data_IF_002566953880
#
_entry.id   IF_002566953880
#
_cell.length_a   1.000
_cell.length_b   1.000
_cell.length_c   1.000
_cell.angle_alpha   90.00
_cell.angle_beta   90.00
_cell.angle_gamma   90.00
#
_symmetry.space_group_name_H-M   'P 1'
#
loop_
_entity.id
_entity.type
_entity.pdbx_description
1 polymer ?
#
# COMPACT_ATOMS: atom_id res chain seq x y z
N UNK A 1 25.83 46.49 -32.49
CA UNK A 1 26.75 45.81 -32.66
C UNK A 1 27.75 45.12 -31.56
N UNK A 2 27.29 44.06 -30.63
CA UNK A 2 27.59 43.69 -29.76
C UNK A 2 28.20 43.84 -28.30
N UNK A 3 27.14 43.25 -27.71
CA UNK A 3 27.41 42.34 -26.45
C UNK A 3 27.60 43.25 -24.85
N UNK A 4 26.15 43.38 -24.55
CA UNK A 4 26.69 43.29 -22.94
C UNK A 4 25.75 41.76 -22.23
N UNK A 5 27.38 41.71 -22.26
CA UNK A 5 27.69 40.22 -21.24
C UNK A 5 27.19 40.63 -19.54
N UNK A 6 25.82 39.90 -19.04
CA UNK A 6 25.24 39.62 -17.94
C UNK A 6 26.08 38.91 -17.43
N UNK A 7 26.95 39.18 -16.09
CA UNK A 7 27.50 38.51 -14.69
C UNK A 7 26.02 38.32 -14.25
N UNK A 8 26.51 36.57 -14.19
CA UNK A 8 25.75 36.02 -13.24
C UNK A 8 26.26 35.64 -11.91
N UNK A 9 25.69 35.87 -10.61
CA UNK A 9 26.09 35.94 -9.35
C UNK A 9 26.28 33.99 -8.96
N UNK A 10 27.76 33.41 -9.20
CA UNK A 10 28.17 32.01 -8.66
C UNK A 10 27.24 31.64 -7.02
N UNK A 11 26.11 31.12 -7.11
CA UNK A 11 25.41 30.76 -5.98
C UNK A 11 26.38 29.47 -5.04
N UNK A 12 27.05 30.14 -4.45
CA UNK A 12 28.48 29.18 -3.44
C UNK A 12 26.91 28.08 -2.65
N UNK A 13 26.93 26.74 -2.81
CA UNK A 13 26.27 25.93 -1.88
C UNK A 13 27.35 25.78 -1.06
N UNK A 14 26.59 26.11 0.14
CA UNK A 14 27.02 25.80 1.45
C UNK A 14 26.96 24.51 1.98
N UNK A 15 27.67 23.56 2.67
CA UNK A 15 26.90 22.16 2.72
C UNK A 15 26.42 22.37 3.93
N UNK A 16 25.03 21.85 4.78
CA UNK A 16 25.43 21.56 6.17
C UNK A 16 26.28 20.60 6.72
N UNK A 17 27.02 20.98 7.80
CA UNK A 17 27.76 20.10 8.24
C UNK A 17 27.15 19.20 9.20
N UNK A 18 27.97 17.93 9.90
CA UNK A 18 26.92 16.76 10.70
C UNK A 18 27.64 17.10 12.36
N UNK A 19 26.20 17.37 12.83
CA UNK A 19 26.76 16.63 14.52
C UNK A 19 25.15 17.60 14.87
N UNK A 20 23.83 16.72 15.55
CA UNK A 20 23.37 17.37 16.31
C UNK A 20 23.38 15.75 17.31
N UNK A 21 23.84 15.48 18.50
CA UNK A 21 23.75 14.22 19.00
C UNK A 21 22.16 14.44 19.84
N UNK A 22 21.89 13.27 19.49
CA UNK A 22 20.43 12.58 20.25
C UNK A 22 20.39 11.90 21.58
N UNK A 23 19.58 12.98 22.40
CA UNK A 23 19.86 12.44 23.84
C UNK A 23 19.27 11.58 23.72
N UNK A 24 19.05 10.54 25.03
CA UNK A 24 19.14 9.48 25.74
C UNK A 24 17.19 9.51 25.68
N UNK A 25 15.88 9.36 25.27
CA UNK A 25 14.82 9.11 26.14
C UNK A 25 13.60 9.23 24.83
N UNK A 26 13.89 8.12 24.31
CA UNK A 26 13.39 7.58 23.32
C UNK A 26 12.51 6.27 24.20
N UNK A 27 11.16 6.41 24.13
CA UNK A 27 10.53 5.40 24.36
C UNK A 27 9.70 5.01 22.98
N UNK A 28 10.41 4.45 21.99
CA UNK A 28 10.58 3.79 20.91
C UNK A 28 9.34 2.83 21.21
N UNK A 29 8.25 3.02 20.57
CA UNK A 29 7.45 1.82 19.66
C UNK A 29 8.53 0.64 19.10
N UNK A 30 9.74 0.45 19.36
CA UNK A 30 10.11 -0.79 19.23
C UNK A 30 10.25 -1.66 20.08
N UNK A 31 8.88 -2.48 20.36
CA UNK A 31 8.70 -3.75 20.72
C UNK A 31 9.02 -4.77 19.38
N UNK A 32 10.55 -5.08 19.36
CA UNK A 32 10.87 -6.13 17.73
C UNK A 32 10.02 -7.52 18.51
N UNK A 33 8.96 -7.87 18.72
CA UNK A 33 8.40 -8.94 18.05
C UNK A 33 6.74 -8.91 18.38
N UNK A 34 6.47 -8.20 17.15
CA UNK A 34 5.13 -8.86 16.76
C UNK A 34 5.38 -9.21 14.68
N UNK A 35 5.58 -10.70 15.00
CA UNK A 35 5.06 -10.95 13.69
C UNK A 35 3.82 -11.67 14.08
N UNK A 36 3.01 -11.00 13.06
CA UNK A 36 1.54 -10.97 13.09
C UNK A 36 1.25 -13.00 13.44
N UNK A 37 0.34 -13.46 13.81
CA UNK A 37 -0.02 -14.82 13.42
C UNK A 37 -1.34 -14.77 12.99
N UNK A 38 -0.78 -14.34 11.48
CA UNK A 38 -2.23 -14.33 10.31
C UNK A 38 -2.75 -15.89 10.88
N UNK A 39 -4.49 -15.34 11.42
CA UNK A 39 -5.30 -16.65 10.80
C UNK A 39 -5.37 -16.77 9.80
N UNK A 40 -4.68 -17.43 8.74
CA UNK A 40 -5.03 -17.75 7.53
C UNK A 40 -6.14 -18.99 7.25
N UNK A 41 -6.77 -18.80 5.98
CA UNK A 41 -6.99 -20.02 5.52
C UNK A 41 -5.97 -21.00 4.93
N UNK A 42 -5.15 -21.80 6.34
CA UNK A 42 -3.60 -22.38 5.67
C UNK A 42 -4.54 -22.92 4.87
N UNK A 43 -5.23 -23.53 4.12
CA UNK A 43 -5.43 -24.55 3.89
C UNK A 43 -5.80 -24.09 1.70
N UNK A 44 -6.03 -23.01 1.88
CA UNK A 44 -6.14 -22.21 0.15
C UNK A 44 -4.70 -21.51 0.39
N UNK A 45 -3.90 -21.12 0.87
CA UNK A 45 -2.42 -20.75 0.53
C UNK A 45 -1.87 -21.73 0.65
N UNK A 46 -1.77 -23.04 1.20
CA UNK A 46 -0.68 -23.99 1.25
C UNK A 46 -0.92 -24.52 0.02
N UNK A 47 -2.49 -24.72 -0.36
CA UNK A 47 -2.46 -25.55 -1.65
C UNK A 47 -1.52 -24.73 -2.94
N UNK A 48 -2.09 -23.05 -3.37
CA UNK A 48 -1.75 -21.96 -4.23
C UNK A 48 0.28 -22.38 -3.86
N UNK A 49 0.92 -22.55 -2.98
CA UNK A 49 2.33 -22.87 -2.72
C UNK A 49 2.68 -23.85 -3.48
N UNK A 50 1.93 -24.81 -3.28
CA UNK A 50 2.44 -26.65 -3.27
C UNK A 50 2.20 -26.61 -4.88
N UNK A 51 1.14 -25.84 -5.77
CA UNK A 51 0.66 -26.13 -7.13
C UNK A 51 1.95 -25.52 -7.38
N UNK A 52 2.07 -24.18 -6.87
CA UNK A 52 3.27 -23.28 -7.41
C UNK A 52 4.83 -23.85 -7.51
N UNK A 53 4.83 -24.85 -6.78
CA UNK A 53 6.41 -25.46 -6.68
C UNK A 53 6.02 -26.38 -7.59
N UNK A 54 5.05 -27.09 -7.82
CA UNK A 54 4.38 -28.59 -8.85
C UNK A 54 5.10 -28.10 -9.69
N UNK A 55 4.21 -26.42 -10.36
CA UNK A 55 4.37 -25.90 -11.39
C UNK A 55 5.79 -26.04 -12.03
N UNK A 56 6.71 -25.42 -11.31
CA UNK A 56 8.29 -25.17 -11.22
C UNK A 56 9.36 -26.43 -11.62
N UNK A 57 8.59 -27.21 -11.08
CA UNK A 57 9.24 -28.77 -11.19
C UNK A 57 8.65 -29.50 -12.44
N UNK A 58 7.11 -29.36 -12.99
CA UNK A 58 6.70 -29.83 -14.35
C UNK A 58 7.49 -29.08 -15.24
N UNK A 59 7.69 -27.64 -15.43
CA UNK A 59 8.45 -26.45 -16.41
C UNK A 59 10.30 -26.67 -16.23
N UNK A 60 10.44 -27.33 -14.84
CA UNK A 60 12.11 -27.41 -15.15
C UNK A 60 11.65 -29.21 -15.54
N UNK A 61 11.72 -29.69 -15.36
CA UNK A 61 11.62 -31.40 -15.87
C UNK A 61 11.27 -31.69 -17.59
N UNK A 62 10.11 -30.87 -18.06
CA UNK A 62 9.71 -30.84 -19.62
C UNK A 62 10.54 -29.94 -20.43
N UNK A 63 11.44 -28.82 -19.69
CA UNK A 63 11.93 -28.32 -20.70
C UNK A 63 13.69 -28.97 -21.19
N UNK A 64 14.02 -29.98 -20.49
CA UNK A 64 14.60 -31.31 -21.39
C UNK A 64 13.59 -31.72 -22.36
N UNK A 65 12.91 -32.03 -22.59
CA UNK A 65 11.96 -32.26 -23.35
C UNK A 65 11.78 -31.85 -25.10
N UNK A 66 11.95 -30.42 -24.41
CA UNK A 66 12.06 -28.97 -25.51
C UNK A 66 13.08 -29.44 -26.23
N UNK A 67 14.51 -29.43 -25.43
CA UNK A 67 15.65 -28.84 -25.62
C UNK A 67 16.41 -30.48 -26.52
N UNK A 68 15.78 -31.65 -26.37
CA UNK A 68 15.58 -33.24 -26.83
C UNK A 68 14.86 -32.49 -28.23
N UNK A 69 13.89 -32.13 -28.52
CA UNK A 69 13.03 -32.15 -29.10
C UNK A 69 13.96 -30.98 -30.57
N UNK A 70 14.54 -30.30 -29.95
CA UNK A 70 15.22 -29.16 -31.24
C UNK A 70 16.53 -29.58 -31.22
N UNK A 71 16.95 -30.80 -31.27
CA UNK A 71 18.20 -31.57 -31.48
C UNK A 71 17.97 -33.09 -32.43
N UNK A 72 17.73 -32.52 -33.38
CA UNK A 72 17.30 -33.93 -34.22
C UNK A 72 18.20 -35.13 -34.34
N UNK A 73 19.40 -34.91 -33.80
CA UNK A 73 20.60 -35.99 -33.64
C UNK A 73 20.08 -37.32 -31.86
N UNK A 74 19.49 -35.99 -31.12
CA UNK A 74 19.11 -36.74 -29.77
C UNK A 74 17.88 -37.06 -30.00
N UNK A 75 16.98 -36.92 -31.53
CA UNK A 75 15.82 -38.45 -31.49
C UNK A 75 16.08 -39.74 -31.88
N UNK A 76 17.29 -40.04 -32.40
CA UNK A 76 17.54 -41.42 -32.93
C UNK A 76 17.41 -42.48 -31.97
N UNK A 77 18.11 -42.27 -30.42
CA UNK A 77 18.98 -43.00 -29.27
C UNK A 77 17.83 -42.84 -28.47
N UNK A 78 16.27 -42.53 -28.49
CA UNK A 78 15.43 -42.68 -27.18
C UNK A 78 14.34 -43.75 -27.14
N UNK A 79 14.66 -43.96 -25.71
CA UNK A 79 13.59 -44.80 -25.32
C UNK A 79 12.03 -44.75 -25.38
N UNK A 80 11.22 -45.56 -25.65
CA UNK A 80 9.92 -45.36 -25.72
C UNK A 80 9.62 -45.77 -24.42
N UNK A 81 8.37 -44.79 -24.03
CA UNK A 81 7.83 -44.69 -22.37
C UNK A 81 6.76 -45.72 -22.59
N UNK A 82 6.23 -46.84 -22.41
CA UNK A 82 5.12 -47.68 -22.46
C UNK A 82 4.37 -47.22 -21.47
N UNK A 83 2.99 -46.53 -22.30
CA UNK A 83 1.71 -46.23 -20.95
C UNK A 83 0.71 -47.30 -20.88
N UNK A 84 1.13 -48.64 -21.59
CA UNK A 84 0.41 -49.02 -21.16
C UNK A 84 -0.52 -49.60 -23.03
N UNK A 85 -1.11 -48.75 -23.40
CA UNK A 85 -1.57 -48.78 -24.32
C UNK A 85 -0.94 -47.76 -26.01
N UNK A 86 -0.33 -47.14 -25.89
CA UNK A 86 0.77 -46.73 -26.54
C UNK A 86 2.06 -46.32 -26.60
N UNK A 87 2.41 -46.33 -27.00
CA UNK A 87 4.23 -46.09 -27.23
C UNK A 87 4.56 -44.83 -27.57
N UNK A 88 4.80 -44.11 -26.95
CA UNK A 88 4.84 -42.44 -27.25
C UNK A 88 6.17 -42.10 -26.71
N UNK A 89 7.11 -41.46 -27.56
CA UNK A 89 8.37 -41.14 -27.34
C UNK A 89 8.27 -40.26 -26.26
N UNK A 90 9.50 -40.18 -25.32
CA UNK A 90 9.76 -39.36 -24.35
C UNK A 90 10.12 -38.30 -24.36
N UNK A 91 10.61 -37.53 -25.40
CA UNK A 91 10.21 -36.04 -25.72
C UNK A 91 9.23 -35.38 -25.84
N UNK A 92 8.44 -36.27 -26.46
CA UNK A 92 6.62 -35.62 -26.35
C UNK A 92 5.84 -35.49 -25.28
N UNK A 93 6.30 -36.74 -24.09
CA UNK A 93 5.81 -37.00 -22.65
C UNK A 93 6.25 -35.72 -21.95
N UNK A 94 7.99 -35.08 -22.21
CA UNK A 94 8.34 -34.53 -21.81
C UNK A 94 8.11 -32.77 -21.96
N UNK A 95 7.84 -32.52 -23.37
CA UNK A 95 6.89 -31.57 -23.84
C UNK A 95 5.44 -31.31 -23.59
N UNK A 96 5.10 -31.91 -23.06
CA UNK A 96 3.38 -32.39 -22.47
C UNK A 96 3.47 -31.52 -20.96
N UNK A 97 4.50 -32.14 -20.52
CA UNK A 97 4.34 -31.88 -19.15
C UNK A 97 5.11 -30.18 -19.06
N UNK A 98 5.94 -30.20 -19.53
CA UNK A 98 6.30 -28.77 -19.95
C UNK A 98 5.18 -27.46 -20.35
N UNK A 99 4.09 -27.94 -21.41
CA UNK A 99 3.00 -27.02 -21.18
C UNK A 99 1.65 -27.15 -20.29
N UNK A 100 1.99 -28.10 -19.62
CA UNK A 100 0.92 -28.25 -18.65
C UNK A 100 1.85 -27.44 -17.52
N UNK A 101 2.59 -27.47 -17.24
CA UNK A 101 3.40 -26.66 -16.28
C UNK A 101 2.88 -25.10 -16.42
N UNK A 102 3.56 -24.72 -17.51
CA UNK A 102 2.93 -23.53 -17.53
C UNK A 102 1.67 -23.39 -17.52
N UNK A 103 0.85 -23.71 -18.23
CA UNK A 103 -0.65 -23.73 -18.13
C UNK A 103 -1.19 -23.68 -16.66
N UNK A 104 -0.91 -24.39 -15.67
CA UNK A 104 -0.62 -24.07 -14.36
C UNK A 104 -0.43 -23.21 -13.78
N UNK A 105 1.17 -22.46 -14.28
CA UNK A 105 1.81 -20.70 -13.35
C UNK A 105 0.40 -19.75 -13.98
N UNK A 106 0.20 -19.68 -15.54
CA UNK A 106 -0.61 -18.71 -15.74
C UNK A 106 -1.75 -18.73 -15.09
N UNK A 107 -2.64 -20.38 -14.98
CA UNK A 107 -3.95 -19.86 -14.06
C UNK A 107 -3.77 -20.06 -12.54
N UNK A 108 -2.28 -20.36 -12.23
CA UNK A 108 -2.52 -19.71 -10.63
C UNK A 108 -1.89 -18.18 -11.01
N UNK A 109 -1.25 -17.58 -11.87
CA UNK A 109 -1.15 -15.86 -11.71
C UNK A 109 -2.43 -15.57 -12.09
N UNK A 110 -3.23 -15.93 -12.86
CA UNK A 110 -5.01 -15.51 -12.83
C UNK A 110 -5.21 -15.73 -11.74
N UNK A 111 -5.03 -16.45 -10.73
CA UNK A 111 -6.41 -16.62 -9.76
C UNK A 111 -5.92 -15.59 -8.75
N UNK A 112 -4.53 -15.28 -8.77
CA UNK A 112 -3.50 -14.47 -7.52
C UNK A 112 -4.30 -12.95 -7.76
N UNK A 113 -4.23 -12.63 -9.21
CA UNK A 113 -4.61 -11.36 -9.79
C UNK A 113 -6.43 -11.23 -9.57
N UNK A 114 -7.19 -12.66 -9.49
CA UNK A 114 -8.75 -12.91 -8.94
C UNK A 114 -9.02 -11.98 -7.25
N UNK A 115 -7.65 -13.21 -6.68
CA UNK A 115 -8.20 -12.75 -5.65
C UNK A 115 -7.89 -11.11 -5.20
N UNK A 116 -6.66 -10.74 -5.76
CA UNK A 116 -6.39 -9.48 -5.76
C UNK A 116 -6.98 -8.70 -5.64
N UNK A 117 -8.08 -8.10 -6.74
CA UNK A 117 -9.15 -7.77 -7.48
C UNK A 117 -10.47 -7.60 -6.31
N UNK A 118 -10.48 -8.91 -6.17
CA UNK A 118 -11.98 -9.31 -4.79
C UNK A 118 -11.61 -8.31 -3.17
N UNK A 119 -10.17 -8.63 -2.88
CA UNK A 119 -9.99 -7.82 -1.91
C UNK A 119 -9.86 -6.16 -2.29
N UNK A 120 -9.75 -5.77 -3.02
CA UNK A 120 -9.44 -4.00 -3.16
C UNK A 120 -11.17 -4.14 -3.91
N UNK A 121 -12.14 -4.32 -4.35
CA UNK A 121 -13.22 -4.37 -4.37
C UNK A 121 -13.77 -4.20 -3.04
N UNK A 122 -13.38 -5.27 -1.97
CA UNK A 122 -13.94 -5.44 -1.33
C UNK A 122 -13.92 -4.50 0.07
N UNK A 123 -12.53 -3.67 -0.47
CA UNK A 123 -12.11 -2.34 0.65
C UNK A 123 -12.63 -1.36 0.05
N UNK A 124 -12.91 -0.94 -1.57
CA UNK A 124 -13.68 -0.07 -2.05
C UNK A 124 -15.52 -0.35 -1.52
N UNK A 125 -15.85 -1.54 -0.71
CA UNK A 125 -16.94 -1.55 -0.32
C UNK A 125 -17.09 -1.44 1.02
N UNK A 126 -15.45 -0.67 1.43
CA UNK A 126 -16.41 -0.86 2.92
C UNK A 126 -15.75 -2.10 3.71
N UNK A 127 -15.33 -3.45 3.47
CA UNK A 127 -15.45 -4.53 4.17
C UNK A 127 -13.66 -4.93 4.06
N UNK A 128 -13.00 -4.69 5.24
CA UNK A 128 -11.80 -4.26 5.17
C UNK A 128 -11.61 -6.01 5.52
N UNK A 129 -12.34 -6.43 7.03
CA UNK A 129 -12.42 -7.85 7.49
C UNK A 129 -12.12 -8.90 6.25
N UNK A 130 -13.47 -8.86 5.37
CA UNK A 130 -13.47 -9.52 4.04
C UNK A 130 -12.35 -9.41 3.53
N UNK A 131 -11.73 -8.27 2.97
CA UNK A 131 -10.81 -7.95 1.84
C UNK A 131 -9.56 -8.79 2.49
N UNK A 132 -9.38 -8.70 3.72
CA UNK A 132 -7.73 -8.95 4.35
C UNK A 132 -7.57 -10.75 4.05
N UNK A 133 -8.75 -11.27 4.09
CA UNK A 133 -8.85 -12.50 3.91
C UNK A 133 -8.57 -13.18 2.65
N UNK A 134 -8.86 -12.17 1.36
CA UNK A 134 -8.52 -12.47 -0.19
C UNK A 134 -7.61 -11.83 -0.57
N UNK A 135 -6.86 -10.95 0.60
CA UNK A 135 -5.52 -10.43 -0.11
C UNK A 135 -4.16 -10.90 1.15
N UNK A 136 -4.72 -11.51 2.06
CA UNK A 136 -3.55 -12.97 2.35
C UNK A 136 -3.12 -14.03 1.54
N UNK A 137 -4.79 -14.49 0.96
CA UNK A 137 -4.67 -15.60 0.06
C UNK A 137 -3.46 -15.18 -0.91
N UNK A 138 -3.95 -13.98 -2.05
CA UNK A 138 -2.91 -13.64 -2.91
C UNK A 138 -1.76 -13.21 -2.63
N UNK A 139 -1.32 -12.31 -1.20
CA UNK A 139 0.13 -12.34 -1.17
C UNK A 139 0.93 -13.96 -0.90
N UNK A 140 0.54 -14.76 -0.12
CA UNK A 140 1.16 -15.99 0.15
C UNK A 140 1.11 -16.90 -1.24
N UNK A 141 0.08 -16.94 -2.26
CA UNK A 141 0.64 -17.00 -3.31
C UNK A 141 1.31 -16.47 -4.56
N UNK A 142 1.27 -15.13 -4.69
CA UNK A 142 1.76 -14.11 -5.30
C UNK A 142 3.78 -14.68 -5.59
N UNK A 143 3.83 -13.90 -6.64
CA UNK A 143 5.30 -13.99 -6.69
C UNK A 143 5.70 -12.64 -6.37
N UNK A 144 7.15 -12.14 -5.85
CA UNK A 144 7.86 -11.12 -5.68
C UNK A 144 7.01 -9.48 -6.23
N UNK A 145 6.88 -9.95 -7.04
CA UNK A 145 6.39 -8.54 -7.44
C UNK A 145 4.76 -8.25 -6.89
N UNK A 146 4.02 -9.51 -7.51
CA UNK A 146 2.30 -9.54 -7.24
C UNK A 146 2.57 -8.99 -5.51
N UNK A 147 3.57 -9.38 -4.59
CA UNK A 147 3.73 -9.73 -3.75
C UNK A 147 4.14 -7.89 -2.67
N UNK A 148 4.20 -6.60 -3.51
CA UNK A 148 4.68 -5.75 -3.48
C UNK A 148 3.02 -4.99 -2.63
N UNK A 149 2.33 -4.99 -4.19
CA UNK A 149 1.03 -4.22 -4.26
C UNK A 149 0.09 -5.25 -3.22
N UNK A 150 -0.08 -6.31 -2.89
CA UNK A 150 -0.61 -6.71 -2.02
C UNK A 150 -0.23 -7.00 -1.04
N UNK A 151 0.87 -6.57 -0.32
CA UNK A 151 0.93 -6.13 1.57
C UNK A 151 0.64 -4.28 1.06
N UNK A 152 0.89 -3.81 0.35
CA UNK A 152 0.25 -2.58 0.44
C UNK A 152 -1.51 -2.63 0.48
N UNK A 153 -1.96 -3.27 -0.31
CA UNK A 153 -3.02 -3.56 -0.23
C UNK A 153 -3.66 -3.98 1.41
N UNK A 154 -2.87 -5.24 1.64
CA UNK A 154 -3.17 -6.17 3.03
C UNK A 154 -3.24 -4.54 4.19
N UNK A 155 -1.74 -3.99 3.85
CA UNK A 155 -1.60 -2.63 5.11
C UNK A 155 -3.15 -1.85 5.28
N UNK A 156 -3.88 -0.88 3.86
CA UNK A 156 -4.60 -0.50 3.75
C UNK A 156 -5.87 -1.09 4.56
N UNK A 157 -5.66 -2.56 4.14
CA UNK A 157 -7.21 -3.26 5.09
C UNK A 157 -7.02 -3.31 6.34
N UNK A 158 -5.60 -3.68 7.17
CA UNK A 158 -5.50 -4.02 8.32
C UNK A 158 -5.85 -2.26 9.16
N UNK A 159 -4.98 -1.13 8.52
CA UNK A 159 -5.48 0.30 8.76
C UNK A 159 -6.76 0.44 9.11
N UNK A 160 -7.95 0.54 7.59
CA UNK A 160 -9.24 0.64 8.05
C UNK A 160 -10.15 -0.61 9.29
N UNK A 161 -9.33 -1.47 8.96
CA UNK A 161 -9.83 -2.47 10.34
C UNK A 161 -9.38 -1.58 11.76
N UNK A 162 -8.50 -0.98 12.04
CA UNK A 162 -7.91 0.06 12.92
C UNK A 162 -6.61 -1.12 13.79
N UNK A 163 -6.62 -1.75 12.88
CA UNK A 163 -4.85 -2.41 13.64
C UNK A 163 -3.53 -1.98 12.57
N UNK A 164 -3.39 -0.89 13.51
CA UNK A 164 -2.21 0.17 13.25
C UNK A 164 -1.00 -0.48 12.80
N UNK A 165 -1.00 -1.77 14.50
CA UNK A 165 0.65 -2.33 14.62
C UNK A 165 0.77 -3.11 13.07
N UNK A 166 -0.04 -4.15 12.43
CA UNK A 166 -0.11 -4.93 11.84
C UNK A 166 -0.07 -3.83 10.70
N UNK A 167 -0.53 -2.82 10.64
CA UNK A 167 -0.37 -2.00 9.06
C UNK A 167 0.77 -1.26 8.79
N UNK A 168 1.55 -1.00 9.88
CA UNK A 168 2.49 -0.31 9.61
C UNK A 168 4.13 -1.84 9.53
N UNK A 169 3.40 -2.71 10.31
CA UNK A 169 4.55 -4.14 9.92
C UNK A 169 4.36 -4.27 8.74
N UNK A 170 3.09 -4.33 7.15
CA UNK A 170 3.00 -4.90 6.25
C UNK A 170 3.20 -3.33 5.28
N UNK A 171 3.47 -2.12 5.96
CA UNK A 171 4.46 -1.07 4.60
C UNK A 171 5.34 -1.45 4.98
N UNK A 172 6.48 -1.68 5.97
CA UNK A 172 8.00 -1.75 6.23
C UNK A 172 8.14 -3.14 4.97
N UNK A 173 7.41 -4.10 5.20
CA UNK A 173 7.60 -5.27 4.50
C UNK A 173 7.67 -5.22 3.23
N UNK A 174 6.50 -3.76 2.70
CA UNK A 174 6.33 -3.58 1.56
C UNK A 174 7.40 -2.90 0.58
N UNK A 175 8.15 -2.05 1.77
CA UNK A 175 9.07 -1.23 1.20
C UNK A 175 10.86 -1.97 1.33
N UNK A 176 10.66 -2.81 1.52
CA UNK A 176 11.90 -3.88 1.32
C UNK A 176 11.87 -5.03 0.15
N UNK A 177 11.11 -5.24 -0.09
CA UNK A 177 10.36 -6.19 -1.54
C UNK A 177 10.48 -5.47 -2.65
N UNK A 178 10.16 -4.31 -2.58
CA UNK A 178 9.54 -3.32 -4.07
C UNK A 178 10.67 -2.81 -4.16
N UNK A 179 11.96 -2.22 -4.21
CA UNK A 179 12.74 -1.85 -4.68
C UNK A 179 13.19 -1.69 -6.18
N UNK A 180 12.95 -2.94 -6.42
CA UNK A 180 13.48 -3.61 -7.93
C UNK A 180 12.15 -3.09 -8.86
N UNK A 181 11.05 -2.82 -8.65
CA UNK A 181 10.18 -3.05 -9.96
C UNK A 181 9.08 -2.38 -9.83
N UNK A 182 7.78 -1.77 -8.81
CA UNK A 182 7.04 -0.86 -8.79
C UNK A 182 7.12 0.44 -8.17
N UNK A 183 7.63 1.19 -8.59
CA UNK A 183 8.62 2.47 -8.05
C UNK A 183 7.25 3.44 -7.45
N UNK A 184 5.88 3.37 -7.65
CA UNK A 184 4.53 4.18 -7.72
C UNK A 184 3.99 3.56 -5.82
N UNK A 185 3.80 2.21 -5.87
CA UNK A 185 3.66 2.01 -4.69
C UNK A 185 4.55 1.75 -3.79
N UNK A 186 5.89 1.61 -4.11
CA UNK A 186 7.00 1.86 -2.72
C UNK A 186 7.69 3.28 -3.05
N UNK A 187 7.71 4.33 -3.57
CA UNK A 187 8.26 5.67 -3.29
C UNK A 187 6.60 6.51 -2.83
N UNK A 188 5.65 6.38 -2.79
CA UNK A 188 4.80 7.03 -2.87
C UNK A 188 3.40 6.51 -1.55
N UNK A 189 2.93 5.57 -2.63
CA UNK A 189 1.59 5.17 -1.86
C UNK A 189 1.87 4.32 -0.42
N UNK A 190 2.83 3.58 -0.02
CA UNK A 190 3.56 2.92 1.11
C UNK A 190 3.71 4.22 2.06
N UNK A 191 4.69 5.22 1.62
CA UNK A 191 5.22 6.50 2.67
C UNK A 191 4.18 7.12 3.12
N UNK A 192 3.11 7.51 2.04
CA UNK A 192 1.72 8.15 2.72
C UNK A 192 1.18 7.24 3.64
N UNK A 193 0.78 6.49 3.36
CA UNK A 193 -0.13 5.39 4.19
C UNK A 193 0.76 5.25 5.79
N UNK A 194 1.67 5.23 5.91
CA UNK A 194 3.02 4.58 7.02
C UNK A 194 2.97 5.96 7.75
N UNK A 195 2.89 7.41 6.74
CA UNK A 195 2.28 9.24 7.47
C UNK A 195 1.32 9.22 7.76
N UNK A 196 0.41 8.41 7.12
CA UNK A 196 -1.44 8.85 7.61
C UNK A 196 -1.21 7.91 9.83
N UNK A 197 -0.74 6.84 9.28
CA UNK A 197 -1.13 6.29 10.87
C UNK A 197 -0.04 6.76 11.54
N UNK A 198 1.19 7.22 12.11
CA UNK A 198 1.65 7.95 12.50
C UNK A 198 1.06 9.01 13.17
N UNK A 199 0.69 9.94 11.62
CA UNK A 199 0.17 11.36 12.44
C UNK A 199 -1.10 11.11 12.94
N UNK A 200 -1.77 10.06 12.76
CA UNK A 200 -3.12 9.56 13.64
C UNK A 200 -2.62 9.26 15.25
N UNK A 201 -1.46 8.33 15.32
CA UNK A 201 -1.20 7.81 16.79
C UNK A 201 -0.07 9.41 17.38
N UNK A 202 -0.08 10.73 16.52
CA UNK A 202 0.46 11.69 16.88
C UNK A 202 2.14 11.99 17.37
N UNK A 203 2.34 10.78 16.51
CA UNK A 203 3.83 10.30 15.85
C UNK A 203 4.49 11.41 14.69
N UNK A 204 4.30 13.18 14.89
CA UNK A 204 3.92 13.91 14.21
C UNK A 204 5.86 13.85 13.08
N UNK A 205 6.38 13.97 14.12
CA UNK A 205 8.04 13.80 13.57
C UNK A 205 8.23 12.96 12.53
N UNK A 206 7.90 11.62 12.96
CA UNK A 206 7.63 10.22 12.02
C UNK A 206 7.19 10.56 10.70
N UNK A 207 5.94 10.64 11.13
CA UNK A 207 4.97 10.84 9.61
C UNK A 207 5.47 12.10 8.67
N UNK A 208 6.21 13.46 9.30
CA UNK A 208 6.97 13.89 8.47
C UNK A 208 7.90 13.61 7.66
N UNK A 209 8.79 12.59 8.61
CA UNK A 209 10.22 12.05 7.57
C UNK A 209 9.75 10.91 6.57
N UNK A 210 8.48 10.52 7.09
CA UNK A 210 7.97 9.17 5.57
C UNK A 210 7.35 10.27 4.51
N UNK A 211 6.69 11.29 5.01
CA UNK A 211 6.05 12.34 3.80
C UNK A 211 7.29 12.90 3.24
N UNK A 212 8.56 13.16 3.58
CA UNK A 212 9.69 14.09 2.82
C UNK A 212 10.21 12.52 2.05
N UNK A 213 9.75 11.37 2.01
CA UNK A 213 10.21 10.18 1.20
C UNK A 213 9.76 10.16 -0.10
N UNK A 214 8.44 11.31 -0.07
CA UNK A 214 7.94 10.96 -1.33
C UNK A 214 8.05 11.78 -2.51
N UNK A 215 8.42 11.47 -3.17
CA UNK A 215 8.68 12.68 -4.57
C UNK A 215 7.77 13.36 -4.85
N UNK A 216 7.74 14.62 -5.07
CA UNK A 216 6.96 15.88 -5.51
C UNK A 216 6.13 15.44 -6.21
N UNK A 217 5.86 15.28 -7.45
CA UNK A 217 5.23 14.81 -8.64
C UNK A 217 4.29 13.57 -7.81
N UNK A 218 4.71 13.25 -7.77
CA UNK A 218 4.08 11.90 -6.89
C UNK A 218 2.70 12.25 -4.93
N UNK A 219 3.53 13.20 -5.05
CA UNK A 219 2.95 13.43 -3.92
C UNK A 219 1.57 14.69 -3.71
N UNK A 220 1.40 14.89 -5.09
CA UNK A 220 0.20 15.15 -5.15
C UNK A 220 -0.86 14.40 -6.03
N UNK A 221 -0.27 13.53 -6.57
CA UNK A 221 -1.26 12.38 -6.74
C UNK A 221 -1.67 11.61 -6.06
N UNK A 222 -1.44 11.29 -4.54
CA UNK A 222 -1.56 10.33 -3.84
C UNK A 222 -2.33 11.40 -2.66
N UNK A 223 -3.62 10.28 -2.52
CA UNK A 223 -4.83 10.95 -1.37
C UNK A 223 -4.35 10.57 -0.07
N UNK A 224 -3.45 9.81 -0.07
CA UNK A 224 -2.75 9.17 1.56
C UNK A 224 -1.73 10.30 2.22
N UNK A 225 -1.24 10.94 0.93
CA UNK A 225 -0.30 12.30 1.35
C UNK A 225 -0.59 13.32 1.72
N UNK A 226 -1.81 13.36 1.20
CA UNK A 226 -3.08 14.59 1.51
C UNK A 226 -3.56 14.30 2.77
N UNK A 227 -4.09 13.36 3.00
CA UNK A 227 -4.92 12.79 4.18
C UNK A 227 -3.89 13.10 5.48
N UNK A 228 -2.70 12.43 5.34
CA UNK A 228 -1.42 12.69 6.30
C UNK A 228 -1.12 14.09 6.81
N UNK A 229 -1.14 15.06 5.44
CA UNK A 229 -0.18 16.59 5.90
C UNK A 229 -1.81 17.22 6.39
N UNK A 230 -3.05 16.54 6.28
CA UNK A 230 -4.57 17.52 6.82
C UNK A 230 -4.21 16.89 8.23
N UNK A 231 -4.53 15.42 8.51
CA UNK A 231 -4.11 14.71 9.86
C UNK A 231 -2.78 15.63 10.59
N UNK A 232 -2.08 15.99 10.41
CA UNK A 232 -0.82 16.37 10.94
C UNK A 232 -1.35 18.40 11.47
N UNK A 233 -1.67 18.47 10.12
CA UNK A 233 -1.79 19.85 10.61
C UNK A 233 -3.27 20.01 11.34
N UNK A 234 -3.90 19.36 11.77
CA UNK A 234 -5.18 19.02 12.31
C UNK A 234 -4.53 18.97 13.83
N UNK A 235 -3.58 18.02 14.08
CA UNK A 235 -2.94 17.67 15.47
C UNK A 235 -2.26 18.85 15.98
N UNK A 236 -1.96 19.34 15.30
CA UNK A 236 -1.10 20.87 15.25
C UNK A 236 -2.23 21.76 16.08
N UNK A 237 -3.36 21.90 15.49
CA UNK A 237 -4.29 22.83 16.00
C UNK A 237 -4.52 23.95 14.80
N UNK A 238 -3.86 23.51 13.33
CA UNK A 238 -3.46 24.18 12.31
C UNK A 238 -4.83 24.07 11.57
N UNK A 239 -6.16 24.19 11.93
CA UNK A 239 -6.84 23.61 11.40
C UNK A 239 -7.46 24.59 9.69
N UNK A 240 -7.01 26.00 10.01
CA UNK A 240 -7.37 26.66 8.52
C UNK A 240 -6.24 26.11 7.46
N UNK A 241 -5.02 25.84 7.91
CA UNK A 241 -4.17 25.43 6.57
C UNK A 241 -4.69 23.96 6.45
N UNK A 242 -5.07 23.29 7.22
CA UNK A 242 -5.72 21.73 6.85
C UNK A 242 -6.69 21.88 6.12
N UNK A 243 -7.90 23.02 6.19
CA UNK A 243 -9.31 23.02 5.32
C UNK A 243 -8.45 23.62 4.07
N UNK A 244 -7.45 24.58 3.84
CA UNK A 244 -6.66 25.20 2.56
C UNK A 244 -6.37 24.17 1.83
N UNK A 245 -5.18 23.17 2.33
CA UNK A 245 -4.60 22.09 2.02
C UNK A 245 -5.48 20.79 1.29
N UNK A 246 -6.81 20.68 2.17
CA UNK A 246 -7.65 20.05 1.25
C UNK A 246 -8.04 20.29 0.22
N UNK A 247 -8.40 21.53 -0.03
CA UNK A 247 -9.53 22.33 -0.67
C UNK A 247 -8.71 22.48 -2.09
N UNK A 248 -6.97 22.74 -2.06
CA UNK A 248 -5.90 23.20 -3.20
C UNK A 248 -6.10 21.75 -3.98
N UNK A 249 -6.81 20.52 -3.57
CA UNK A 249 -6.11 19.55 -4.22
C UNK A 249 -7.32 18.59 -4.39
N UNK A 250 -8.54 18.97 -4.61
CA UNK A 250 -9.53 18.38 -4.95
C UNK A 250 -9.63 18.40 -6.47
N UNK A 251 -9.47 17.38 -7.13
CA UNK A 251 -9.02 16.72 -8.24
C UNK A 251 -10.66 16.15 -8.62
N UNK A 252 -11.30 16.41 -9.84
CA UNK A 252 -12.86 15.36 -9.99
C UNK A 252 -12.61 14.24 -10.59
N UNK A 253 -11.39 13.85 -10.77
CA UNK A 253 -11.13 12.34 -11.66
C UNK A 253 -10.32 11.56 -10.69
N UNK A 254 -9.96 11.78 -9.52
CA UNK A 254 -9.38 10.47 -8.69
C UNK A 254 -10.20 9.21 -7.96
N UNK A 255 -9.81 8.27 -8.82
CA UNK A 255 -10.11 7.13 -7.69
C UNK A 255 -10.26 6.72 -6.35
N UNK A 256 -11.69 7.28 -5.70
CA UNK A 256 -12.47 7.20 -4.53
C UNK A 256 -11.92 6.37 -3.16
N UNK A 257 -10.15 5.69 -3.63
CA UNK A 257 -10.50 4.73 -1.93
C UNK A 257 -10.29 5.78 -0.99
N UNK A 258 -9.74 6.78 -0.43
CA UNK A 258 -10.01 7.63 0.47
C UNK A 258 -10.19 9.20 0.69
N UNK A 259 -10.95 9.82 -0.22
CA UNK A 259 -12.45 10.52 -0.41
C UNK A 259 -13.13 10.78 0.83
N UNK A 260 -13.60 9.64 1.00
CA UNK A 260 -14.35 9.86 2.52
C UNK A 260 -13.62 10.19 3.48
N UNK A 261 -12.14 9.54 3.75
CA UNK A 261 -11.88 10.21 5.08
C UNK A 261 -10.93 11.13 4.93
N UNK A 262 -10.71 12.31 3.63
CA UNK A 262 -10.04 13.24 3.61
C UNK A 262 -11.04 14.22 4.08
N UNK A 263 -12.95 13.67 3.62
CA UNK A 263 -14.20 14.85 3.66
C UNK A 263 -14.07 14.77 5.23
N UNK A 264 -14.17 13.75 6.05
CA UNK A 264 -14.27 13.51 7.27
C UNK A 264 -13.02 14.47 7.78
N UNK A 265 -11.74 14.26 7.85
CA UNK A 265 -10.91 14.97 8.44
C UNK A 265 -11.31 16.89 7.95
N UNK A 266 -11.66 16.84 7.05
CA UNK A 266 -12.57 18.72 6.56
C UNK A 266 -13.16 18.92 7.41
N UNK A 267 -14.13 17.91 7.55
CA UNK A 267 -15.24 18.60 8.09
C UNK A 267 -14.92 18.63 9.93
N UNK A 268 -14.05 17.67 10.22
CA UNK A 268 -13.34 17.86 11.56
C UNK A 268 -12.99 19.47 11.72
N UNK A 269 -12.07 19.64 10.80
CA UNK A 269 -11.41 21.15 10.65
C UNK A 269 -12.04 22.38 10.96
N UNK A 270 -13.42 22.04 10.13
CA UNK A 270 -14.07 22.77 9.74
C UNK A 270 -14.52 23.02 11.28
N UNK A 271 -15.02 21.98 11.83
CA UNK A 271 -15.56 22.01 12.96
C UNK A 271 -15.09 23.09 14.33
N UNK A 272 -13.83 22.91 14.12
CA UNK A 272 -13.25 23.42 15.12
C UNK A 272 -12.96 25.30 14.97
N UNK A 273 -13.27 25.45 13.61
CA UNK A 273 -12.93 26.46 13.26
C UNK A 273 -13.86 28.01 14.35
N UNK A 274 -15.08 27.43 14.98
CA UNK A 274 -16.11 27.28 15.63
C UNK A 274 -16.54 28.85 14.73
N UNK A 275 -17.16 28.73 13.76
CA UNK A 275 -17.88 30.13 12.78
C UNK A 275 -16.99 30.91 11.44
N UNK A 276 -15.34 30.43 11.98
CA UNK A 276 -14.54 31.21 10.96
C UNK A 276 -14.71 30.71 9.56
N UNK A 277 -15.38 31.37 8.72
CA UNK A 277 -15.71 31.18 7.61
C UNK A 277 -14.59 31.30 6.17
N UNK A 278 -14.18 29.85 6.34
CA UNK A 278 -13.20 29.59 5.17
C UNK A 278 -13.63 29.33 3.89
N UNK A 279 -14.02 30.05 2.98
CA UNK A 279 -14.84 30.45 1.76
C UNK A 279 -14.57 28.96 0.85
N UNK A 280 -15.79 27.88 0.91
CA UNK A 280 -15.66 26.81 0.21
C UNK A 280 -14.92 26.98 -1.47
N UNK A 281 -14.59 26.14 -1.84
CA UNK A 281 -14.13 26.47 -3.56
C UNK A 281 -15.69 26.30 -3.95
N UNK A 282 -16.42 26.93 -5.29
CA UNK A 282 -17.26 26.66 -5.87
C UNK A 282 -17.29 25.20 -6.41
N UNK A 283 -18.24 24.15 -6.10
CA UNK A 283 -18.05 22.98 -6.58
C UNK A 283 -18.01 21.80 -5.48
N UNK A 284 -17.08 22.04 -4.21
CA UNK A 284 -16.51 21.07 -3.01
C UNK A 284 -17.92 21.31 -2.23
N UNK A 285 -18.71 20.05 -2.94
CA UNK A 285 -19.75 19.63 -2.06
C UNK A 285 -18.96 18.70 -1.07
N UNK A 286 -18.54 18.77 -0.04
CA UNK A 286 -17.87 18.12 1.11
C UNK A 286 -19.04 17.70 2.00
N UNK A 287 -19.50 16.28 2.37
CA UNK A 287 -20.44 15.74 3.44
C UNK A 287 -20.40 16.54 4.41
N UNK A 288 -21.40 16.94 5.14
CA UNK A 288 -21.24 18.20 6.83
C UNK A 288 -20.56 16.79 7.57
N UNK A 289 -21.22 16.31 7.64
CA UNK A 289 -21.20 14.67 8.03
C UNK A 289 -21.25 13.49 7.33
N UNK A 290 -19.99 12.29 7.90
CA UNK A 290 -20.30 11.46 7.51
C UNK A 290 -21.48 10.36 7.37
N UNK A 291 -22.29 9.92 6.69
CA UNK A 291 -23.88 9.44 7.08
C UNK A 291 -23.68 8.02 7.91
N UNK A 292 -22.73 7.47 7.94
CA UNK A 292 -22.62 6.13 8.69
C UNK A 292 -20.74 6.72 9.95
N UNK A 293 -21.02 6.59 10.87
CA UNK A 293 -20.05 6.72 12.10
C UNK A 293 -18.60 5.57 12.00
N UNK A 294 -19.11 4.75 12.03
CA UNK A 294 -19.03 3.41 11.94
C UNK A 294 -17.52 3.06 10.38
N UNK A 295 -17.59 3.83 9.78
CA UNK A 295 -16.75 3.44 8.96
C UNK A 295 -15.75 4.15 8.73
N UNK A 296 -15.85 5.28 9.05
CA UNK A 296 -14.35 5.94 10.01
C UNK A 296 -13.95 5.98 11.18
N UNK A 297 -14.12 5.19 12.37
CA UNK A 297 -13.96 5.42 13.44
C UNK A 297 -12.31 4.78 13.36
N UNK A 298 -11.54 4.20 12.41
CA UNK A 298 -10.35 3.83 12.06
C UNK A 298 -8.90 5.09 12.30
N UNK A 299 -9.67 6.26 11.82
CA UNK A 299 -9.55 7.97 11.38
C UNK A 299 -8.66 8.22 13.00
N UNK A 300 -9.74 7.62 14.25
CA UNK A 300 -9.88 8.23 15.71
C UNK A 300 -8.53 7.60 16.23
N UNK A 301 -8.02 6.67 15.71
CA UNK A 301 -6.96 6.29 16.41
C UNK A 301 -6.14 7.25 17.76
N UNK A 302 -6.33 6.97 19.33
CA UNK A 302 -5.86 7.87 20.03
C UNK A 302 -6.18 9.16 19.72
N UNK A 303 -6.80 9.67 19.27
CA UNK A 303 -7.53 10.85 19.09
C UNK A 303 -8.99 11.01 19.71
N UNK A 304 -9.22 11.41 20.93
CA UNK A 304 -10.26 11.54 21.74
C UNK A 304 -11.00 12.88 21.16
N UNK A 305 -10.63 13.96 20.48
CA UNK A 305 -11.02 14.89 20.05
C UNK A 305 -11.98 14.37 18.64
N UNK A 306 -11.21 13.79 17.87
CA UNK A 306 -12.04 13.31 15.97
C UNK A 306 -12.87 11.89 16.62
N UNK A 307 -12.68 11.22 17.87
CA UNK A 307 -13.34 10.46 17.86
C UNK A 307 -14.93 10.94 18.96
N UNK A 308 -14.91 11.64 19.35
CA UNK A 308 -16.12 12.57 20.14
C UNK A 308 -16.87 13.12 18.82
N UNK A 309 -15.70 13.59 17.66
CA UNK A 309 -16.48 14.26 16.66
C UNK A 309 -17.41 13.48 15.47
N UNK A 310 -16.58 12.12 15.73
CA UNK A 310 -17.49 10.94 14.88
C UNK A 310 -18.53 10.52 15.56
N UNK A 311 -19.07 10.63 17.15
CA UNK A 311 -19.65 10.07 17.67
C UNK A 311 -20.90 11.17 17.22
N UNK A 312 -20.25 12.47 17.31
CA UNK A 312 -21.43 13.46 17.45
C UNK A 312 -21.40 13.74 18.51
N UNK A 313 -20.52 14.04 19.38
CA UNK A 313 -20.49 14.44 20.74
C UNK A 313 -20.06 16.13 20.43
N UNK A 314 -20.51 16.91 21.56
CA UNK A 314 -19.95 18.30 21.60
C UNK A 314 -18.49 17.70 21.96
N UNK A 315 -17.20 18.54 20.93
CA UNK A 315 -16.12 18.20 21.05
C UNK A 315 -15.38 18.67 22.41
N UNK A 316 -14.59 17.76 23.39
CA UNK A 316 -14.07 18.56 24.30
C UNK A 316 -13.04 19.05 23.98
N UNK A 317 -13.06 20.52 24.74
CA UNK A 317 -12.34 21.52 24.55
C UNK A 317 -10.79 21.43 24.67
N UNK A 318 -10.10 21.79 23.83
CA UNK A 318 -8.75 21.22 23.21
C UNK A 318 -8.28 21.56 24.31
N UNK A 319 -7.23 20.35 25.28
CA UNK A 319 -6.07 20.63 25.92
C UNK A 319 -5.02 20.92 25.00
N UNK A 320 -5.01 22.28 25.46
CA UNK A 320 -3.76 22.89 24.51
C UNK A 320 -2.56 22.92 26.35
N UNK A 321 -1.80 21.92 25.80
CA UNK A 321 -0.63 21.87 27.07
C UNK A 321 0.39 23.25 26.31
N UNK A 322 0.18 23.60 27.75
CA UNK A 322 0.82 25.06 27.53
C UNK A 322 2.63 24.86 27.85
#
# INVERSE_FOLDING_TARGET
>A
MDALMSQVPEKTWVHPGPGIARGPGMMTLTTPSLRPSFKHDPLLGARLKQLSLLSGVMTFAGFGGIVMLLDPSALADFSEVDLGVTQIPLPIVLAGLFCAGLALRHWLGWRVRQLERRGWEQLQAGRPDAAIHSLEAAVSAGNDISRGRGYYALALAWFRQGDYERALALGEKTTWIGRKRDTRVCDAQVPALMAVILALYGELDDAREWVGRIRRPMFDETDHALLAQAVMLCREGRYVEAVKRIQRTVHEDVPETDVGAVAVIHAFARSRLGGQLVPLKPGCVLPQRPARGSEYEYLACEWPELAAFLRGEDAPVPVLDA
#
